data_IF_727617223968
#
_entry.id   IF_727617223968
#
_cell.length_a   1.000
_cell.length_b   1.000
_cell.length_c   1.000
_cell.angle_alpha   90.00
_cell.angle_beta   90.00
_cell.angle_gamma   90.00
#
_symmetry.space_group_name_H-M   'P 1'
#
loop_
_entity.id
_entity.type
_entity.pdbx_description
1 polymer ?
#
# COMPACT_ATOMS: atom_id res chain seq x y z
N UNK A 1 -9.34 16.07 -12.22
CA UNK A 1 -9.03 15.75 -11.16
C UNK A 1 -7.83 15.90 -11.24
N UNK A 2 -7.58 16.24 -9.64
CA UNK A 2 -5.97 16.45 -9.75
C UNK A 2 -5.65 15.17 -9.21
N UNK A 3 -4.51 14.39 -9.42
CA UNK A 3 -3.83 13.31 -9.00
C UNK A 3 -2.65 13.92 -7.24
N UNK A 4 -2.64 12.42 -7.21
CA UNK A 4 -1.85 12.65 -5.77
C UNK A 4 -0.82 11.84 -5.63
N UNK A 5 0.44 12.17 -4.26
CA UNK A 5 1.18 11.38 -4.51
C UNK A 5 1.35 11.26 -3.16
N UNK A 6 2.55 10.42 -2.21
CA UNK A 6 2.32 10.02 -0.76
C UNK A 6 2.83 8.59 -0.32
N UNK A 7 2.99 8.69 0.35
CA UNK A 7 3.21 7.15 1.39
C UNK A 7 2.49 7.14 2.67
N UNK A 8 2.14 5.38 2.56
CA UNK A 8 1.66 5.44 4.03
C UNK A 8 2.57 4.21 4.45
N UNK A 9 2.60 4.13 5.82
CA UNK A 9 3.78 3.30 6.28
C UNK A 9 2.99 2.38 7.76
N UNK A 10 2.79 1.27 7.22
CA UNK A 10 2.32 0.31 8.54
C UNK A 10 3.01 -0.50 9.42
N UNK A 11 3.23 0.09 10.58
CA UNK A 11 4.39 -0.44 11.40
C UNK A 11 3.33 -1.57 12.40
N UNK A 12 3.29 -2.94 12.17
CA UNK A 12 2.59 -3.82 12.72
C UNK A 12 3.49 -4.38 14.20
N UNK A 13 2.64 -4.86 15.31
CA UNK A 13 3.15 -4.78 16.71
C UNK A 13 4.10 -6.51 16.43
N UNK A 14 3.79 -6.83 15.89
CA UNK A 14 4.72 -8.11 15.94
C UNK A 14 5.34 -7.80 14.27
N UNK A 15 6.70 -7.77 14.66
CA UNK A 15 7.70 -7.43 13.38
C UNK A 15 8.30 -8.58 13.51
N UNK A 16 7.81 -9.57 12.56
CA UNK A 16 8.20 -10.62 11.84
C UNK A 16 8.31 -10.60 10.67
N UNK A 17 9.08 -11.39 9.92
CA UNK A 17 8.94 -11.88 8.16
C UNK A 17 7.40 -12.39 7.57
N UNK A 18 6.90 -13.52 8.56
CA UNK A 18 5.60 -13.82 8.06
C UNK A 18 4.53 -13.00 8.20
N UNK A 19 4.35 -12.14 9.39
CA UNK A 19 3.53 -10.89 9.17
C UNK A 19 4.01 -9.89 8.65
N UNK A 20 5.14 -9.47 7.96
CA UNK A 20 5.06 -8.55 7.18
C UNK A 20 5.22 -8.94 5.39
N UNK A 21 4.72 -10.17 5.23
CA UNK A 21 4.63 -10.40 4.55
C UNK A 21 2.77 -10.86 3.69
N UNK A 22 2.28 -11.25 5.35
CA UNK A 22 0.97 -10.90 5.36
C UNK A 22 0.16 -10.01 5.19
N UNK A 23 0.82 -8.85 5.40
CA UNK A 23 0.38 -7.19 5.09
C UNK A 23 0.50 -6.52 4.20
N UNK A 24 1.73 -6.92 3.28
CA UNK A 24 1.83 -6.96 1.85
C UNK A 24 0.75 -7.70 1.15
N UNK A 25 0.90 -8.73 1.34
CA UNK A 25 -0.05 -9.38 0.28
C UNK A 25 -1.69 -9.01 0.62
N UNK A 26 -2.00 -8.78 1.69
CA UNK A 26 -3.57 -7.98 1.96
C UNK A 26 -3.55 -6.61 1.54
N UNK A 27 -2.97 -5.60 1.06
CA UNK A 27 -2.45 -4.45 1.01
C UNK A 27 -2.68 -4.76 -1.07
N UNK A 28 -1.61 -5.33 -1.30
CA UNK A 28 -1.90 -6.08 -2.55
C UNK A 28 -3.43 -6.59 -3.82
N UNK A 29 -3.73 -7.09 -2.39
CA UNK A 29 -5.24 -7.59 -3.13
C UNK A 29 -6.11 -6.48 -2.78
N UNK A 30 -6.39 -5.81 -1.82
CA UNK A 30 -7.44 -4.67 -1.99
C UNK A 30 -7.03 -3.57 -2.94
N UNK A 31 -5.47 -3.48 -3.37
CA UNK A 31 -5.71 -2.73 -4.36
C UNK A 31 -5.86 -2.85 -6.11
N UNK A 32 -5.91 -4.27 -5.88
CA UNK A 32 -5.66 -4.74 -7.14
C UNK A 32 -7.40 -4.93 -7.65
N UNK A 33 -8.18 -4.80 -6.33
CA UNK A 33 -9.89 -4.74 -6.69
C UNK A 33 -10.25 -3.55 -7.33
N UNK A 34 -9.42 -2.18 -7.44
CA UNK A 34 -10.05 -0.92 -7.51
C UNK A 34 -8.97 -0.47 -8.38
N UNK A 35 -9.98 -0.34 -9.81
CA UNK A 35 -9.55 -0.03 -11.08
C UNK A 35 -8.91 1.61 -10.98
N UNK A 36 -9.26 2.55 -10.10
CA UNK A 36 -8.29 3.68 -10.38
C UNK A 36 -6.87 3.46 -9.75
N UNK A 37 -6.44 2.33 -9.44
CA UNK A 37 -5.29 2.35 -9.22
C UNK A 37 -4.68 1.51 -9.90
N UNK A 38 -5.55 1.11 -10.86
CA UNK A 38 -4.44 -0.31 -11.63
C UNK A 38 -3.89 0.44 -13.19
N UNK A 39 -4.30 1.67 -12.78
CA UNK A 39 -3.05 2.52 -14.04
C UNK A 39 -2.58 4.00 -13.52
N UNK A 40 -2.47 3.62 -12.40
CA UNK A 40 -1.19 4.57 -11.49
C UNK A 40 -0.34 3.92 -10.56
N UNK A 41 0.72 4.51 -10.61
CA UNK A 41 1.80 4.27 -9.65
C UNK A 41 2.19 3.93 -8.81
N UNK A 42 2.16 2.95 -7.78
CA UNK A 42 2.03 2.64 -6.81
C UNK A 42 2.58 1.45 -6.66
N UNK A 43 3.49 1.32 -5.61
CA UNK A 43 4.43 -0.02 -5.51
C UNK A 43 4.72 -0.08 -3.13
N UNK A 44 4.65 -1.26 -2.97
CA UNK A 44 4.50 -1.45 -1.95
C UNK A 44 6.30 -2.36 -1.99
N UNK A 45 6.23 -1.87 -0.65
CA UNK A 45 7.78 -2.42 -0.22
C UNK A 45 7.87 -2.60 1.10
N UNK A 46 8.42 -4.56 1.17
CA UNK A 46 8.31 -5.10 2.78
C UNK A 46 9.73 -4.66 2.95
N UNK A 47 9.35 -3.79 3.99
CA UNK A 47 10.94 -3.38 5.05
C UNK A 47 10.67 -4.60 6.22
N UNK A 48 11.74 -4.86 7.02
CA UNK A 48 12.43 -5.36 8.50
C UNK A 48 11.12 -5.61 9.06
N UNK A 49 10.71 -4.11 9.72
CA UNK A 49 10.17 -3.82 10.44
C UNK A 49 8.93 -2.99 10.00
N UNK A 50 8.27 -2.86 9.14
CA UNK A 50 7.05 -1.70 8.40
C UNK A 50 6.66 -2.34 6.95
N UNK A 51 5.80 -2.34 6.32
CA UNK A 51 5.01 -1.83 5.10
C UNK A 51 5.18 -0.61 4.45
N UNK A 52 5.95 -0.17 3.66
CA UNK A 52 5.69 1.04 3.03
C UNK A 52 4.86 0.98 1.64
N UNK A 53 4.15 2.06 1.43
CA UNK A 53 2.73 1.64 0.35
C UNK A 53 3.47 3.36 -0.14
N UNK A 54 4.10 3.56 -1.31
CA UNK A 54 3.99 4.78 -2.16
C UNK A 54 2.97 5.06 -3.05
N UNK A 55 2.82 5.92 -3.55
CA UNK A 55 1.92 6.60 -4.49
C UNK A 55 2.47 7.33 -5.13
N UNK A 56 2.40 7.68 -6.74
CA UNK A 56 3.29 8.35 -7.43
C UNK A 56 2.09 8.66 -8.95
N UNK A 57 1.28 10.22 -8.38
CA UNK A 57 1.03 10.56 -9.78
C UNK A 57 -0.61 9.47 -9.48
N UNK A 58 -1.26 9.60 -8.93
CA UNK A 58 -2.27 8.12 -8.67
C UNK A 58 -3.61 8.98 -8.58
N UNK A 59 -4.58 8.43 -8.95
CA UNK A 59 -5.84 9.05 -9.36
C UNK A 59 -6.65 9.00 -7.82
N UNK A 60 -7.52 9.80 -8.17
CA UNK A 60 -8.73 9.90 -6.63
C UNK A 60 -7.97 10.33 -5.30
N UNK A 61 -8.17 9.66 -4.62
CA UNK A 61 -7.77 9.59 -2.80
C UNK A 61 -7.16 8.77 -2.68
N UNK A 62 -6.38 9.03 -1.50
CA UNK A 62 -5.33 7.75 -0.88
C UNK A 62 -6.14 7.13 -0.60
N UNK A 63 -6.33 5.61 -0.71
CA UNK A 63 -7.01 4.52 -0.33
C UNK A 63 -7.51 4.52 1.11
N UNK A 64 -8.30 3.55 1.44
CA UNK A 64 -8.31 3.44 2.88
C UNK A 64 -8.29 1.93 3.15
N UNK A 65 -7.16 1.67 3.56
CA UNK A 65 -6.59 0.19 3.73
C UNK A 65 -6.27 -0.28 4.64
N UNK A 66 -7.26 -1.37 4.96
CA UNK A 66 -7.40 -2.34 6.15
C UNK A 66 -6.93 -3.33 6.26
N UNK A 67 -5.97 -3.63 7.84
CA UNK A 67 -5.19 -4.71 7.86
C UNK A 67 -5.06 -4.89 9.68
#
# INVERSE_FOLDING_TARGET
>A
MKNFKGEIIIRPKEVDKHTIEEIGNSIHQQLAGNRDYIDSNIGISLETDHVLIWFDDCKGEIPDIAF
#
